data_IF_776625097686
#
_entry.id   IF_776625097686
#
_cell.length_a   1.000
_cell.length_b   1.000
_cell.length_c   1.000
_cell.angle_alpha   90.00
_cell.angle_beta   90.00
_cell.angle_gamma   90.00
#
_symmetry.space_group_name_H-M   'P 1'
#
loop_
_entity.id
_entity.type
_entity.pdbx_description
1 polymer ?
#
# COMPACT_ATOMS: atom_id res chain seq x y z
N UNK A 1 23.81 0.69 -13.53
CA UNK A 1 22.58 0.00 -13.06
C UNK A 1 22.47 -1.02 -14.75
N UNK A 2 22.93 -0.72 -15.97
CA UNK A 2 22.73 -1.62 -16.96
C UNK A 2 23.20 -3.15 -17.12
N UNK A 3 23.81 -3.41 -16.29
CA UNK A 3 24.30 -4.68 -16.74
C UNK A 3 23.65 -6.00 -15.92
N UNK A 4 22.60 -5.19 -14.71
CA UNK A 4 21.40 -6.13 -14.30
C UNK A 4 19.92 -6.36 -14.66
N UNK A 5 20.02 -5.28 -16.01
CA UNK A 5 18.66 -5.29 -16.72
C UNK A 5 19.45 -6.37 -18.14
N UNK A 6 20.31 -6.56 -18.75
CA UNK A 6 20.49 -7.43 -19.55
C UNK A 6 20.62 -8.50 -19.31
N UNK A 7 20.21 -9.22 -17.73
CA UNK A 7 20.03 -10.67 -17.40
C UNK A 7 18.55 -10.75 -17.39
N UNK A 8 17.83 -11.83 -18.30
CA UNK A 8 16.33 -12.28 -17.95
C UNK A 8 16.08 -12.47 -16.76
N UNK A 9 16.89 -12.65 -15.61
CA UNK A 9 16.53 -13.15 -14.28
C UNK A 9 16.22 -11.94 -13.34
N UNK A 10 16.90 -10.63 -14.15
CA UNK A 10 16.78 -9.24 -13.24
C UNK A 10 15.85 -8.65 -14.62
N UNK A 11 15.32 -8.55 -15.52
CA UNK A 11 15.00 -7.70 -16.38
C UNK A 11 14.01 -6.71 -15.35
N UNK A 12 13.28 -6.65 -14.46
CA UNK A 12 12.09 -5.97 -14.30
C UNK A 12 13.19 -5.30 -13.13
N UNK A 13 14.38 -5.00 -12.73
CA UNK A 13 15.27 -4.33 -11.75
C UNK A 13 14.93 -2.47 -12.56
N UNK A 14 14.36 -1.81 -11.40
CA UNK A 14 14.28 0.21 -11.52
C UNK A 14 13.08 0.50 -12.49
N UNK A 15 12.20 -0.93 -13.03
CA UNK A 15 10.66 -0.42 -13.39
C UNK A 15 9.98 -0.42 -11.96
N UNK A 16 8.88 0.56 -12.28
CA UNK A 16 7.44 0.54 -11.10
C UNK A 16 6.89 -0.68 -10.89
N UNK A 17 6.82 -0.86 -9.66
CA UNK A 17 6.12 -1.92 -8.99
C UNK A 17 4.45 -1.99 -10.06
N UNK A 18 4.08 -2.90 -10.29
CA UNK A 18 2.29 -2.62 -9.91
C UNK A 18 1.88 -3.65 -9.29
N UNK A 19 0.67 -3.25 -9.04
CA UNK A 19 -0.74 -3.94 -8.24
C UNK A 19 -0.57 -5.26 -7.92
N UNK A 20 -0.85 -5.87 -9.33
CA UNK A 20 -0.48 -7.23 -9.53
C UNK A 20 0.33 -7.96 -8.91
N UNK A 21 2.16 -7.13 -8.99
CA UNK A 21 2.58 -7.42 -8.75
C UNK A 21 3.32 -7.90 -7.33
N UNK A 22 2.71 -6.29 -6.84
CA UNK A 22 2.24 -6.30 -5.23
C UNK A 22 1.32 -7.79 -4.64
N UNK A 23 0.33 -7.73 -5.23
CA UNK A 23 -0.48 -8.94 -4.57
C UNK A 23 0.27 -10.23 -4.80
N UNK A 24 0.84 -10.67 -5.67
CA UNK A 24 1.40 -11.94 -6.12
C UNK A 24 2.75 -11.90 -4.52
N UNK A 25 3.56 -10.97 -4.63
CA UNK A 25 3.94 -10.77 -3.66
C UNK A 25 3.69 -10.89 -2.61
N UNK A 26 2.66 -11.05 -2.09
CA UNK A 26 2.04 -11.06 -0.59
C UNK A 26 1.23 -12.36 -0.74
N UNK A 27 1.00 -13.25 -1.54
CA UNK A 27 0.63 -14.62 -1.60
C UNK A 27 1.74 -15.21 -1.21
N UNK A 28 2.91 -14.79 -2.14
CA UNK A 28 4.38 -15.55 -1.81
C UNK A 28 4.97 -15.85 -0.60
N UNK A 29 4.76 -14.61 0.12
CA UNK A 29 4.97 -14.15 1.29
C UNK A 29 4.46 -15.09 2.16
N UNK A 30 3.13 -15.53 1.64
CA UNK A 30 2.32 -15.98 3.10
C UNK A 30 2.46 -17.82 2.80
N UNK A 31 2.77 -18.23 1.23
CA UNK A 31 3.20 -19.27 1.14
C UNK A 31 4.80 -19.70 1.64
N UNK A 32 5.44 -18.74 2.72
CA UNK A 32 6.94 -19.10 3.02
C UNK A 32 7.44 -19.52 1.68
N UNK A 33 7.70 -18.58 0.64
CA UNK A 33 8.55 -18.92 -0.29
C UNK A 33 9.91 -18.19 0.18
N UNK A 34 10.84 -18.83 -0.10
CA UNK A 34 12.28 -18.03 -0.22
C UNK A 34 12.46 -16.41 -0.93
N UNK A 35 13.35 -15.61 -0.48
CA UNK A 35 13.30 -14.38 -1.02
C UNK A 35 13.93 -14.39 -2.04
N UNK A 36 14.98 -16.06 -2.56
CA UNK A 36 15.65 -16.51 -3.58
C UNK A 36 14.62 -16.64 -4.83
N UNK A 37 13.57 -17.67 -4.33
CA UNK A 37 12.27 -17.66 -5.40
C UNK A 37 11.67 -16.73 -5.59
N UNK A 38 10.83 -15.76 -4.62
CA UNK A 38 10.16 -14.56 -5.17
C UNK A 38 11.18 -13.86 -6.07
N UNK A 39 12.84 -13.43 -5.72
CA UNK A 39 13.01 -12.70 -6.52
C UNK A 39 13.45 -13.28 -8.15
N UNK A 40 13.49 -14.39 -8.23
CA UNK A 40 13.86 -15.19 -9.57
C UNK A 40 11.97 -14.94 -10.34
N UNK A 41 10.86 -15.32 -9.43
CA UNK A 41 9.68 -15.10 -10.11
C UNK A 41 9.46 -13.62 -10.44
N UNK A 42 9.42 -12.82 -9.66
CA UNK A 42 9.56 -11.20 -10.23
C UNK A 42 10.54 -10.68 -10.77
N UNK A 43 11.49 -11.26 -11.20
CA UNK A 43 12.78 -10.77 -11.98
C UNK A 43 12.79 -9.97 -11.57
N UNK A 44 13.71 -10.16 -10.60
CA UNK A 44 14.14 -8.82 -9.63
C UNK A 44 15.40 -8.99 -8.63
N UNK A 45 16.06 -8.41 -8.04
CA UNK A 45 16.79 -8.68 -6.81
C UNK A 45 16.30 -9.19 -5.62
N UNK A 46 16.92 -9.72 -4.76
CA UNK A 46 16.60 -9.98 -3.54
C UNK A 46 16.30 -8.99 -2.65
N UNK A 47 17.51 -8.02 -2.99
CA UNK A 47 17.51 -6.45 -2.32
C UNK A 47 16.35 -5.93 -2.80
N UNK A 48 16.22 -6.19 -3.71
CA UNK A 48 14.90 -5.62 -3.94
C UNK A 48 13.44 -5.43 -3.53
N UNK A 49 13.21 -7.20 -3.50
CA UNK A 49 12.26 -7.46 -3.06
C UNK A 49 11.70 -7.36 -1.25
N UNK A 50 12.80 -7.59 -0.50
CA UNK A 50 13.25 -7.12 0.27
C UNK A 50 13.06 -5.61 0.83
N UNK A 51 13.20 -4.72 0.16
CA UNK A 51 12.99 -3.13 0.46
C UNK A 51 11.11 -3.24 0.07
N UNK A 52 10.71 -3.24 -1.06
CA UNK A 52 9.42 -3.49 -1.22
C UNK A 52 8.54 -3.77 -0.03
N UNK A 53 8.77 -5.23 0.52
CA UNK A 53 8.50 -5.96 1.17
C UNK A 53 8.48 -4.86 2.70
N UNK A 54 9.96 -4.55 2.75
CA UNK A 54 10.10 -3.21 4.57
C UNK A 54 8.68 -1.93 4.02
N UNK A 55 8.78 -1.23 2.67
CA UNK A 55 8.51 -0.02 2.66
C UNK A 55 6.82 -0.55 2.21
N UNK A 56 6.16 -1.27 2.17
CA UNK A 56 4.79 -1.64 1.95
C UNK A 56 4.11 -2.30 2.59
N UNK A 57 4.62 -3.12 3.56
CA UNK A 57 4.34 -4.25 4.28
C UNK A 57 4.69 -3.94 6.17
N UNK A 58 6.35 -3.55 6.36
CA UNK A 58 6.83 -3.45 7.54
C UNK A 58 6.29 -2.34 7.98
N UNK A 59 6.77 -1.20 7.34
CA UNK A 59 6.87 0.38 7.59
C UNK A 59 5.31 0.64 7.89
N UNK A 60 4.20 -0.05 7.65
CA UNK A 60 2.29 -0.14 8.03
C UNK A 60 2.21 -0.12 9.09
N UNK A 61 2.77 -1.77 9.47
CA UNK A 61 2.99 -2.27 10.79
C UNK A 61 3.43 -1.73 12.31
N UNK A 62 4.52 -0.78 11.19
CA UNK A 62 5.43 -0.39 12.51
C UNK A 62 5.06 0.99 12.81
N UNK A 63 3.95 1.76 11.59
CA UNK A 63 3.56 3.20 11.72
C UNK A 63 2.12 3.15 12.98
N UNK A 64 1.46 2.24 12.44
CA UNK A 64 0.62 1.28 13.62
C UNK A 64 0.64 0.97 14.96
N UNK A 65 2.09 0.88 15.18
CA UNK A 65 2.63 0.21 16.26
C UNK A 65 1.92 -0.75 16.82
N UNK A 66 1.87 -1.75 16.02
CA UNK A 66 1.14 -3.07 15.98
C UNK A 66 2.60 -3.91 16.49
N UNK A 67 3.91 -3.72 15.93
CA UNK A 67 5.03 -4.55 16.21
C UNK A 67 6.36 -3.62 16.03
N UNK A 68 7.11 -4.44 16.88
CA UNK A 68 8.21 -3.54 16.94
C UNK A 68 9.38 -3.96 15.75
N UNK A 69 10.33 -3.26 15.78
CA UNK A 69 11.33 -3.46 13.94
C UNK A 69 12.08 -4.92 14.81
N UNK A 70 12.25 -5.26 15.45
CA UNK A 70 12.79 -6.92 15.76
C UNK A 70 12.27 -7.78 15.73
N UNK A 71 10.52 -7.58 16.02
CA UNK A 71 9.47 -8.45 15.63
C UNK A 71 9.32 -8.60 14.36
N UNK A 72 9.20 -7.69 13.38
CA UNK A 72 9.14 -7.30 12.34
C UNK A 72 10.41 -8.51 11.77
N UNK A 73 11.92 -7.60 11.78
CA UNK A 73 13.09 -8.24 11.37
C UNK A 73 12.65 -10.10 11.37
N UNK A 74 12.50 -10.25 12.52
CA UNK A 74 12.11 -11.80 12.98
C UNK A 74 10.72 -12.89 12.56
N UNK A 75 9.82 -12.19 12.53
CA UNK A 75 9.02 -12.52 11.31
C UNK A 75 9.35 -12.59 9.67
N UNK A 76 9.71 -11.76 8.90
CA UNK A 76 10.20 -11.97 7.79
C UNK A 76 11.35 -11.85 7.69
N UNK A 77 11.94 -12.33 8.83
CA UNK A 77 13.36 -13.28 8.07
C UNK A 77 14.46 -12.07 6.97
N UNK A 78 14.45 -10.30 8.30
CA UNK A 78 15.08 -9.32 7.17
C UNK A 78 15.69 -9.35 8.06
N UNK A 79 17.23 -8.66 7.67
CA UNK A 79 18.26 -8.25 9.23
C UNK A 79 17.50 -6.73 9.18
N UNK A 80 17.68 -6.69 10.59
CA UNK A 80 17.75 -5.57 11.03
C UNK A 80 17.89 -4.14 10.91
N UNK A 81 19.15 -4.24 11.03
CA UNK A 81 19.59 -2.88 9.70
C UNK A 81 19.27 -2.33 8.68
N UNK A 82 18.81 -2.99 7.96
CA UNK A 82 18.63 -3.05 6.77
C UNK A 82 16.62 -2.68 6.64
N UNK A 83 15.78 -3.08 7.66
CA UNK A 83 14.59 -2.87 8.33
C UNK A 83 14.59 -1.70 8.60
N UNK A 84 15.38 -1.05 10.10
CA UNK A 84 15.90 0.10 10.47
C UNK A 84 16.08 1.63 9.25
N UNK A 85 17.36 0.94 8.45
CA UNK A 85 17.35 2.08 7.38
C UNK A 85 16.24 2.63 6.23
N UNK A 86 15.40 1.27 6.04
CA UNK A 86 14.51 1.67 5.82
C UNK A 86 13.15 2.48 5.87
N UNK A 87 13.11 1.73 7.44
CA UNK A 87 12.08 2.58 8.03
C UNK A 87 12.35 4.13 7.92
N UNK A 88 13.76 4.54 9.12
CA UNK A 88 14.28 5.77 8.95
C UNK A 88 13.69 6.65 7.76
N UNK A 89 14.04 6.06 6.04
CA UNK A 89 13.63 6.69 5.01
C UNK A 89 12.94 6.92 4.62
N UNK A 90 11.33 6.34 5.08
CA UNK A 90 10.13 6.75 4.86
C UNK A 90 10.11 7.48 5.61
N UNK A 91 10.28 7.87 7.16
CA UNK A 91 9.80 8.62 7.75
C UNK A 91 10.67 10.00 7.83
N UNK A 92 11.68 9.84 7.02
CA UNK A 92 12.03 11.29 6.67
C UNK A 92 11.28 11.78 5.32
N UNK A 93 10.96 10.86 4.03
CA UNK A 93 9.84 11.29 3.07
C UNK A 93 8.45 11.89 3.89
N UNK A 94 8.13 10.68 4.80
CA UNK A 94 6.71 11.13 5.41
C UNK A 94 6.97 13.07 6.21
N UNK A 95 8.03 13.00 6.40
CA UNK A 95 8.07 14.51 7.40
C UNK A 95 8.10 15.28 6.54
N UNK A 96 8.91 14.89 5.24
CA UNK A 96 9.16 16.44 4.06
C UNK A 96 8.34 16.46 2.94
N UNK A 97 7.27 15.11 3.09
CA UNK A 97 5.84 15.43 2.64
C UNK A 97 4.80 16.60 3.10
N UNK A 98 4.81 16.15 4.43
CA UNK A 98 3.99 17.14 5.51
C UNK A 98 4.75 18.37 5.64
N UNK A 99 5.75 18.85 5.88
CA UNK A 99 6.64 20.06 5.48
C UNK A 99 5.67 20.62 4.15
N UNK A 100 6.51 19.61 3.43
CA UNK A 100 5.56 20.74 2.01
C UNK A 100 3.83 21.07 1.60
N UNK A 101 3.29 20.63 2.65
CA UNK A 101 1.83 20.55 2.61
C UNK A 101 1.21 21.39 2.83
N UNK A 102 2.20 21.79 4.62
CA UNK A 102 2.60 23.11 5.20
C UNK A 102 3.06 24.35 4.86
N UNK A 103 3.99 23.80 3.89
CA UNK A 103 4.35 25.00 2.93
C UNK A 103 3.04 25.28 2.21
N UNK A 104 2.15 24.75 1.18
CA UNK A 104 1.13 24.74 0.41
C UNK A 104 0.53 25.12 1.09
N UNK A 105 -0.55 24.59 2.37
CA UNK A 105 -1.38 25.31 3.33
C UNK A 105 -1.25 26.87 3.33
N UNK A 106 0.23 27.32 3.61
CA UNK A 106 0.75 28.57 4.06
C UNK A 106 0.33 29.86 2.93
N UNK A 107 0.79 29.12 1.40
CA UNK A 107 1.00 30.06 0.67
C UNK A 107 -0.41 29.93 -0.40
N UNK A 108 -1.44 29.30 -0.53
CA UNK A 108 -2.91 29.07 -0.61
C UNK A 108 -3.93 29.11 -0.09
N UNK A 109 -4.36 29.21 1.23
CA UNK A 109 -4.96 30.13 2.43
C UNK A 109 -5.57 31.59 1.68
N UNK A 110 -5.32 31.77 0.85
CA UNK A 110 -5.99 32.93 0.71
C UNK A 110 -7.11 33.34 -0.80
N UNK A 111 -6.55 31.88 -1.48
CA UNK A 111 -7.71 31.79 -2.72
C UNK A 111 -8.75 30.44 -3.15
N UNK A 112 -7.88 29.43 -2.45
CA UNK A 112 -8.80 28.30 -1.88
C UNK A 112 -9.84 27.77 -1.12
N UNK A 113 -9.73 28.27 -0.33
CA UNK A 113 -11.04 27.72 1.25
C UNK A 113 -12.08 27.92 0.83
N UNK A 114 -12.33 28.12 -0.09
CA UNK A 114 -13.92 28.29 -0.31
C UNK A 114 -14.38 26.84 -1.56
N UNK A 115 -13.22 26.27 -2.71
CA UNK A 115 -13.21 25.35 -3.48
C UNK A 115 -12.54 23.87 -2.67
N UNK A 116 -11.92 24.23 -1.49
CA UNK A 116 -11.36 22.98 -1.46
C UNK A 116 -12.79 22.13 -0.19
N UNK A 117 -13.17 23.13 0.21
CA UNK A 117 -14.41 22.66 1.37
C UNK A 117 -15.82 22.04 0.55
N UNK A 118 -15.84 23.21 -0.59
CA UNK A 118 -16.91 22.68 -1.76
C UNK A 118 -16.96 21.12 -2.03
N UNK A 119 -15.49 21.19 -2.17
CA UNK A 119 -15.34 19.65 -2.52
C UNK A 119 -15.31 18.58 -1.86
N UNK A 120 -14.80 18.60 -1.01
CA UNK A 120 -14.93 17.62 0.90
C UNK A 120 -16.36 17.63 0.76
N UNK A 121 -17.52 18.58 0.60
CA UNK A 121 -18.89 18.71 1.31
C UNK A 121 -19.63 17.84 -0.04
N UNK A 122 -19.09 18.01 -1.17
CA UNK A 122 -19.59 17.10 -2.77
C UNK A 122 -19.62 15.54 -2.44
N UNK A 123 -18.34 15.16 -1.94
CA UNK A 123 -17.58 14.03 -1.66
C UNK A 123 -18.60 12.95 -0.56
N UNK A 124 -18.45 13.78 0.60
CA UNK A 124 -19.20 13.19 1.65
C UNK A 124 -20.68 12.85 1.40
N UNK A 125 -21.49 14.00 0.43
CA UNK A 125 -23.22 13.68 0.05
C UNK A 125 -22.81 12.58 -1.14
N UNK A 126 -22.01 12.56 -1.83
CA UNK A 126 -21.77 11.06 -3.04
C UNK A 126 -21.83 9.12 -2.18
N UNK A 127 -20.72 10.04 -1.06
CA UNK A 127 -20.59 8.71 -0.13
C UNK A 127 -21.75 8.26 1.00
N UNK A 128 -22.45 9.36 1.32
CA UNK A 128 -23.99 9.49 1.59
C UNK A 128 -25.08 8.66 0.76
N UNK A 129 -25.09 9.15 0.15
CA UNK A 129 -26.42 8.82 -1.78
C UNK A 129 -25.42 6.96 -1.95
N UNK A 130 -24.11 6.78 -2.07
CA UNK A 130 -23.68 5.18 -1.98
C UNK A 130 -24.11 4.59 -1.42
N UNK A 131 -24.17 5.13 0.22
CA UNK A 131 -24.36 4.35 1.24
C UNK A 131 -25.85 4.12 1.20
N UNK A 132 -26.75 4.29 0.62
CA UNK A 132 -28.14 5.09 0.90
C UNK A 132 -28.37 3.63 -0.47
N UNK A 133 -27.84 3.66 -1.63
CA UNK A 133 -27.80 2.61 -2.75
C UNK A 133 -27.65 1.64 -2.38
N UNK A 134 -26.64 1.22 -1.70
CA UNK A 134 -25.59 -0.22 -0.72
C UNK A 134 -27.15 -1.18 0.15
N UNK A 135 -27.40 0.05 0.60
CA UNK A 135 -28.40 -0.71 1.73
C UNK A 135 -30.03 -0.67 0.70
N UNK A 136 -30.16 -0.07 0.03
CA UNK A 136 -31.57 -0.26 -0.95
C UNK A 136 -31.29 -1.65 -2.00
N UNK A 137 -29.59 -2.03 -1.93
CA UNK A 137 -29.87 -3.59 -3.23
C UNK A 137 -29.30 -4.87 -1.57
N UNK A 138 -29.32 -4.36 -0.56
CA UNK A 138 -29.17 -5.11 0.35
C UNK A 138 -30.56 -5.98 0.45
N UNK A 139 -31.78 -4.91 0.69
CA UNK A 139 -32.72 -4.74 0.95
C UNK A 139 -33.58 -5.79 -0.29
N UNK A 140 -32.87 -5.67 -1.51
CA UNK A 140 -33.83 -6.17 -2.47
C UNK A 140 -33.12 -7.58 -2.85
N UNK A 141 -31.83 -8.09 -2.44
CA UNK A 141 -31.14 -9.19 -2.03
C UNK A 141 -31.62 -10.17 -1.49
N UNK A 142 -32.05 -9.76 -0.19
CA UNK A 142 -32.52 -10.43 0.98
C UNK A 142 -34.34 -10.79 0.55
N UNK A 143 -34.56 -10.03 -0.03
CA UNK A 143 -36.11 -10.30 -0.86
C UNK A 143 -36.43 -11.31 -1.34
N UNK A 144 -34.75 -11.26 -2.71
CA UNK A 144 -34.97 -11.62 -3.64
C UNK A 144 -34.51 -13.54 -2.81
N UNK A 145 -33.75 -13.41 -2.25
CA UNK A 145 -33.45 -14.87 -1.43
C UNK A 145 -34.67 -15.11 -0.70
N UNK A 146 -35.44 -14.65 0.33
CA UNK A 146 -36.66 -14.90 0.75
C UNK A 146 -37.63 -16.05 -0.03
N UNK A 147 -37.71 -15.34 -1.45
CA UNK A 147 -38.50 -15.83 -2.56
C UNK A 147 -38.64 -17.06 -3.42
N UNK A 148 -37.02 -16.59 -3.51
CA UNK A 148 -36.25 -18.42 -3.82
C UNK A 148 -35.80 -19.68 -2.69
N UNK A 149 -36.07 -19.54 -1.28
CA UNK A 149 -36.39 -20.14 -0.76
C UNK A 149 -37.40 -20.92 -0.22
N UNK A 150 -38.95 -19.90 -0.87
CA UNK A 150 -39.92 -20.53 -0.79
C UNK A 150 -40.70 -21.10 -1.79
N UNK A 151 -39.92 -21.06 -2.80
CA UNK A 151 -40.07 -22.19 -4.40
C UNK A 151 -39.62 -23.73 -3.74
#
# INVERSE_FOLDING_TARGET
>A
MDNLRSKEETSRVGKKWLLEEDEELMKELIDKKSYEEIALNHKRTIGGIKSRVICNILYLQYKDKSKTIEELSLEYNIDNDLVIKYINKMENKDSNESNILKYIDKKEIKDSEIKTKVNIETLYDKIISLEHKMLSIEKKLDTLLFISLKS
#
